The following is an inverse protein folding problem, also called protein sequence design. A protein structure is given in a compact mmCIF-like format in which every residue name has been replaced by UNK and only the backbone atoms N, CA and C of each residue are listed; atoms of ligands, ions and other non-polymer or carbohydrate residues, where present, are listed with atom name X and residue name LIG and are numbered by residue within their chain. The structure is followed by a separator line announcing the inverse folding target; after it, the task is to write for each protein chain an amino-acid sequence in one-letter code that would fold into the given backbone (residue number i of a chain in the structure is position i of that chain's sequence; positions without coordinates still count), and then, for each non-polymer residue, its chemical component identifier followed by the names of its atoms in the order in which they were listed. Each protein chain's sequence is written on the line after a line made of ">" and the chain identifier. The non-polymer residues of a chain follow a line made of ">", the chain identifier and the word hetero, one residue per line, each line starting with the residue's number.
data_IF_619853432695
#
_entry.id   IF_619853432695
#
_cell.length_a   1.000
_cell.length_b   1.000
_cell.length_c   1.000
_cell.angle_alpha   90.00
_cell.angle_beta   90.00
_cell.angle_gamma   90.00
#
_symmetry.space_group_name_H-M   'P 1'
#
loop_
_entity.id
_entity.type
_entity.pdbx_description
1 polymer ?
#
# COMPACT_ATOMS: atom_id res chain seq x y z
N UNK A 1 -2.18 22.58 10.45
CA UNK A 1 -1.69 20.81 9.79
C UNK A 1 -2.36 20.67 8.24
N UNK A 2 -1.68 20.33 7.39
CA UNK A 2 -2.49 20.78 5.91
C UNK A 2 -1.63 18.60 5.48
N UNK A 3 -3.13 17.75 5.54
CA UNK A 3 -2.85 16.81 5.45
C UNK A 3 -2.56 16.23 3.85
N UNK A 4 -1.32 15.45 3.53
CA UNK A 4 -0.61 15.26 2.32
C UNK A 4 -1.15 14.32 1.69
N UNK A 5 -2.67 13.55 2.08
CA UNK A 5 -3.33 13.17 0.77
C UNK A 5 -4.45 14.13 0.28
N UNK A 6 -3.39 13.90 -1.27
CA UNK A 6 -5.01 14.44 -2.82
C UNK A 6 -5.92 13.75 -2.53
N UNK A 7 -6.60 14.29 -2.70
CA UNK A 7 -8.43 13.49 -1.97
C UNK A 7 -8.08 13.28 -3.77
N UNK A 8 -7.96 11.97 -4.25
CA UNK A 8 -8.44 11.31 -5.19
C UNK A 8 -10.00 10.78 -4.58
N UNK A 9 -10.94 10.90 -5.74
CA UNK A 9 -12.11 10.04 -5.81
C UNK A 9 -11.91 8.58 -5.32
N UNK A 10 -10.84 7.97 -5.48
CA UNK A 10 -10.34 6.77 -5.41
C UNK A 10 -9.91 6.50 -4.24
N UNK A 11 -9.71 7.27 -3.02
CA UNK A 11 -9.20 6.82 -1.62
C UNK A 11 -9.94 6.33 -1.12
N UNK A 12 -10.37 5.41 -0.61
CA UNK A 12 -10.55 4.28 0.41
C UNK A 12 -9.72 3.86 1.81
N UNK A 13 -10.54 4.38 2.67
CA UNK A 13 -9.74 4.45 4.30
C UNK A 13 -9.99 3.16 5.01
N UNK A 14 -10.75 1.75 4.81
CA UNK A 14 -10.66 1.01 5.54
C UNK A 14 -11.89 0.18 4.47
N UNK A 15 -12.29 -1.07 5.16
CA UNK A 15 -12.59 -2.08 4.25
C UNK A 15 -14.45 -1.69 4.24
N UNK A 16 -15.16 -1.37 5.41
CA UNK A 16 -16.08 -0.67 6.05
C UNK A 16 -16.36 0.27 5.01
N UNK A 17 -15.52 1.64 5.02
CA UNK A 17 -15.64 2.44 3.20
C UNK A 17 -16.36 2.02 2.45
N UNK A 18 -15.08 0.96 1.99
CA UNK A 18 -15.50 -0.18 0.46
C UNK A 18 -16.82 -0.99 0.62
N UNK A 19 -16.83 -1.40 1.93
CA UNK A 19 -18.21 -1.39 1.41
C UNK A 19 -19.29 -0.64 1.01
N UNK A 20 -19.21 0.28 2.03
CA UNK A 20 -20.55 1.27 1.74
C UNK A 20 -20.39 1.83 -0.01
N UNK A 21 -19.43 2.21 -0.35
CA UNK A 21 -19.34 2.61 -1.53
C UNK A 21 -20.08 1.40 -2.68
N UNK A 22 -19.72 -0.09 -2.55
CA UNK A 22 -20.03 -0.62 -3.04
C UNK A 22 -21.28 -1.46 -3.12
N UNK A 23 -21.83 -1.64 -1.91
CA UNK A 23 -23.01 -2.29 -1.57
C UNK A 23 -24.05 -1.40 -2.57
N UNK A 24 -25.15 -2.48 -3.16
CA UNK A 24 -25.71 -2.25 -3.83
C UNK A 24 -25.90 -1.74 -5.60
N UNK A 25 -24.40 -1.55 -5.83
CA UNK A 25 -23.90 -1.53 -6.93
C UNK A 25 -23.82 -2.55 -7.51
N UNK A 26 -24.55 -2.75 -9.27
CA UNK A 26 -24.74 -3.91 -10.48
C UNK A 26 -23.84 -3.47 -11.07
N UNK A 27 -22.97 -4.59 -11.72
CA UNK A 27 -22.07 -4.11 -12.51
C UNK A 27 -22.85 -4.12 -14.13
N UNK A 28 -22.42 -3.19 -14.81
CA UNK A 28 -22.34 -3.16 -16.52
C UNK A 28 -22.73 -4.04 -17.08
N UNK A 29 -23.62 -4.28 -18.43
CA UNK A 29 -23.94 -5.48 -18.90
C UNK A 29 -22.07 -5.53 -19.78
N UNK A 30 -21.22 -6.51 -19.84
CA UNK A 30 -20.42 -6.79 -20.55
C UNK A 30 -19.01 -6.73 -19.62
N UNK A 31 -19.43 -5.86 -18.59
CA UNK A 31 -17.97 -5.68 -17.22
C UNK A 31 -18.09 -7.01 -16.31
N UNK A 32 -16.65 -7.60 -16.20
CA UNK A 32 -16.60 -8.76 -15.24
C UNK A 32 -15.73 -8.03 -14.02
N UNK A 33 -16.07 -8.90 -12.74
CA UNK A 33 -15.70 -8.35 -11.91
C UNK A 33 -14.46 -8.90 -11.66
N UNK A 34 -13.19 -8.10 -11.42
CA UNK A 34 -11.57 -9.26 -11.37
C UNK A 34 -11.35 -8.91 -9.74
N UNK A 35 -11.45 -9.82 -9.19
CA UNK A 35 -11.09 -10.09 -7.87
C UNK A 35 -9.84 -10.49 -7.80
N UNK A 36 -9.40 -9.50 -7.18
CA UNK A 36 -7.90 -10.16 -7.42
C UNK A 36 -7.29 -10.02 -5.81
N UNK A 37 -7.37 -11.66 -5.56
CA UNK A 37 -7.31 -12.20 -4.37
C UNK A 37 -5.79 -11.97 -3.52
N UNK A 38 -5.74 -11.46 -2.74
CA UNK A 38 -4.81 -10.57 -2.27
C UNK A 38 -3.58 -11.57 -1.78
N UNK A 39 -3.80 -12.71 -2.25
CA UNK A 39 -2.49 -13.86 -1.79
C UNK A 39 -1.17 -13.49 -2.10
N UNK A 40 -0.90 -12.08 -2.36
CA UNK A 40 0.16 -11.73 -2.86
C UNK A 40 0.33 -9.81 -3.11
N UNK A 41 -0.42 -9.27 -2.33
CA UNK A 41 0.05 -7.88 -2.64
C UNK A 41 1.16 -7.24 -1.46
N UNK A 42 1.86 -8.07 -1.08
CA UNK A 42 3.33 -8.41 -1.08
C UNK A 42 3.52 -9.56 -1.91
N UNK A 43 3.96 -8.73 -3.14
CA UNK A 43 4.16 -9.38 -4.35
C UNK A 43 5.46 -10.43 -3.80
N UNK A 44 6.25 -10.95 -4.92
CA UNK A 44 7.42 -11.23 -5.58
C UNK A 44 8.15 -9.69 -5.68
N UNK A 45 7.85 -8.71 -4.99
CA UNK A 45 8.24 -7.41 -5.03
C UNK A 45 9.97 -7.70 -4.83
N UNK A 46 10.98 -7.28 -6.06
CA UNK A 46 12.13 -7.63 -5.37
C UNK A 46 12.54 -6.61 -4.50
N UNK A 47 13.12 -7.53 -3.51
CA UNK A 47 13.38 -6.70 -1.83
C UNK A 47 14.64 -5.65 -2.41
N UNK A 48 14.98 -5.63 -3.69
CA UNK A 48 16.12 -4.50 -4.18
C UNK A 48 14.97 -3.19 -4.67
N UNK A 49 13.85 -3.63 -4.93
CA UNK A 49 13.28 -2.55 -5.31
C UNK A 49 12.13 -1.98 -4.44
N UNK A 50 11.74 -2.54 -3.28
CA UNK A 50 10.95 -2.39 -2.47
C UNK A 50 12.18 -1.18 -1.17
N UNK A 51 13.30 -1.97 -1.08
CA UNK A 51 14.92 -0.92 -0.25
C UNK A 51 15.11 0.57 -1.10
N UNK A 52 14.60 0.53 -2.52
CA UNK A 52 15.38 1.41 -3.08
C UNK A 52 13.65 2.87 -3.02
N UNK A 53 12.33 2.09 -3.10
CA UNK A 53 11.58 2.94 -2.71
C UNK A 53 11.56 3.74 -1.47
N UNK A 54 11.59 2.73 -0.30
CA UNK A 54 11.58 2.76 0.92
C UNK A 54 13.11 3.97 1.12
N UNK A 55 14.27 4.05 0.60
CA UNK A 55 15.36 4.88 0.81
C UNK A 55 14.72 6.14 -0.01
N UNK A 56 14.58 5.86 -1.27
CA UNK A 56 13.97 7.22 -1.57
C UNK A 56 13.30 8.29 -0.96
N UNK A 57 11.99 7.46 -0.21
CA UNK A 57 10.73 8.35 0.67
C UNK A 57 11.00 8.18 2.04
N UNK A 58 12.31 7.97 2.68
CA UNK A 58 12.55 7.67 4.17
C UNK A 58 12.60 8.96 4.74
N UNK A 59 13.15 10.06 4.02
CA UNK A 59 12.59 11.44 4.77
C UNK A 59 11.35 11.92 4.85
N UNK A 60 10.44 11.09 4.69
CA UNK A 60 9.21 11.44 4.73
C UNK A 60 8.44 11.07 5.87
N UNK A 61 9.35 9.91 6.82
CA UNK A 61 8.65 9.75 7.77
C UNK A 61 9.22 10.51 9.38
N UNK A 62 8.49 11.18 9.65
CA UNK A 62 9.04 12.39 11.18
C UNK A 62 8.82 11.50 11.94
N UNK A 63 10.31 11.19 12.40
CA UNK A 63 10.68 10.59 13.61
C UNK A 63 10.56 9.21 13.95
N UNK A 64 11.68 8.52 12.67
CA UNK A 64 11.48 6.83 12.82
C UNK A 64 12.18 6.75 13.95
N UNK A 65 11.43 5.43 14.65
CA UNK A 65 11.55 4.63 15.93
C UNK A 65 13.25 4.15 15.55
N UNK A 66 13.96 3.39 14.45
CA UNK A 66 14.64 2.95 13.94
C UNK A 66 15.54 3.58 12.61
N UNK A 67 16.90 4.28 12.54
CA UNK A 67 17.54 4.85 11.21
C UNK A 67 17.24 3.80 10.21
N UNK A 68 17.47 4.51 8.94
CA UNK A 68 17.05 3.82 7.34
C UNK A 68 18.13 2.55 7.28
N UNK A 69 19.61 2.59 7.93
CA UNK A 69 20.27 1.06 7.88
C UNK A 69 19.80 0.27 9.10
N UNK A 70 19.70 0.31 9.98
CA UNK A 70 19.14 -0.66 10.67
C UNK A 70 17.90 -1.07 10.05
N UNK A 71 16.71 -0.21 9.80
CA UNK A 71 15.73 -0.91 9.04
C UNK A 71 15.87 -1.95 7.46
N UNK A 72 16.94 -1.40 6.84
CA UNK A 72 17.66 -2.09 5.92
C UNK A 72 17.95 -3.79 6.43
N UNK A 73 18.70 -3.71 7.19
CA UNK A 73 19.24 -5.11 7.84
C UNK A 73 17.90 -5.69 8.35
N UNK A 74 16.78 -5.20 9.12
CA UNK A 74 15.70 -5.80 9.77
C UNK A 74 15.08 -6.48 8.41
N UNK A 75 14.91 -5.54 7.42
CA UNK A 75 14.26 -6.17 5.93
C UNK A 75 14.68 -6.88 5.63
N UNK A 76 15.92 -7.08 5.10
CA UNK A 76 16.50 -8.13 4.50
C UNK A 76 16.64 -9.57 5.14
N UNK A 77 17.25 -9.87 6.92
CA UNK A 77 16.23 -10.81 8.06
C UNK A 77 14.96 -11.30 7.56
N UNK A 78 13.92 -10.30 7.40
CA UNK A 78 13.11 -11.22 7.52
C UNK A 78 11.94 -12.18 5.96
N UNK A 79 13.28 -11.35 5.06
CA UNK A 79 12.40 -12.13 3.60
C UNK A 79 13.69 -13.03 3.36
N UNK A 80 14.50 -13.38 3.83
CA UNK A 80 15.23 -14.56 3.76
C UNK A 80 14.67 -15.82 5.13
#
# INVERSE_FOLDING_TARGET
>A
MKSIFVKDDEYVRNSHELFSKLNGFVLPDGYVLASLDVVSLFPNTPTDLTLQIIQKHWHRIDDPLIDLDTFKICFTFLVE
#
